data_IF_896607754337
#
_entry.id   IF_896607754337
#
_cell.length_a   1.000
_cell.length_b   1.000
_cell.length_c   1.000
_cell.angle_alpha   90.00
_cell.angle_beta   90.00
_cell.angle_gamma   90.00
#
_symmetry.space_group_name_H-M   'P 1'
#
loop_
_entity.id
_entity.type
_entity.pdbx_description
1 polymer ?
#
# COMPACT_ATOMS: atom_id res chain seq x y z
N UNK A 1 -3.11 4.25 8.66
CA UNK A 1 -2.40 3.06 8.89
C UNK A 1 -1.02 2.53 7.93
N UNK A 2 -0.96 2.64 7.04
CA UNK A 2 0.18 2.30 5.84
C UNK A 2 1.19 3.26 5.76
N UNK A 3 1.09 4.57 5.88
CA UNK A 3 2.55 5.43 6.89
C UNK A 3 3.02 4.78 7.63
N UNK A 4 2.61 5.00 8.90
CA UNK A 4 3.15 4.61 10.16
C UNK A 4 3.82 2.82 9.83
N UNK A 5 3.42 2.14 9.09
CA UNK A 5 4.38 0.99 8.56
C UNK A 5 5.73 1.33 8.09
N UNK A 6 5.04 2.01 6.82
CA UNK A 6 5.94 2.76 6.13
C UNK A 6 7.32 3.24 7.14
N UNK A 7 7.08 4.23 7.80
CA UNK A 7 8.24 4.35 8.83
C UNK A 7 9.01 3.97 9.39
N UNK A 8 8.29 3.08 10.33
CA UNK A 8 8.50 1.59 11.39
C UNK A 8 9.65 1.21 10.42
N UNK A 9 9.24 0.77 9.66
CA UNK A 9 9.91 -0.46 8.30
C UNK A 9 11.04 0.64 8.19
N UNK A 10 11.34 1.87 7.44
CA UNK A 10 12.31 3.02 7.03
C UNK A 10 13.37 2.52 8.64
N UNK A 11 12.49 2.88 9.75
CA UNK A 11 13.75 2.75 10.89
C UNK A 11 14.01 1.61 11.64
N UNK A 12 13.57 0.54 11.14
CA UNK A 12 14.05 -0.70 12.05
C UNK A 12 15.09 -1.05 10.51
N UNK A 13 14.76 -0.93 9.23
CA UNK A 13 15.89 -1.26 8.43
C UNK A 13 16.90 -0.50 8.07
N UNK A 14 16.88 1.22 8.67
CA UNK A 14 18.23 1.97 8.45
C UNK A 14 17.80 2.51 7.13
N UNK A 15 16.94 2.02 6.19
CA UNK A 15 17.00 2.78 4.63
C UNK A 15 15.53 3.05 4.55
N UNK A 16 15.67 4.66 3.86
CA UNK A 16 14.52 5.14 3.02
C UNK A 16 13.86 4.44 2.40
N UNK A 17 14.65 3.42 1.23
CA UNK A 17 14.11 2.59 0.37
C UNK A 17 12.88 1.25 0.52
N UNK A 18 11.88 2.06 0.92
CA UNK A 18 10.82 0.75 1.47
C UNK A 18 9.38 1.07 0.70
N UNK A 19 8.37 0.35 0.33
CA UNK A 19 7.43 0.51 -0.29
C UNK A 19 6.47 -0.63 0.17
N UNK A 20 5.36 0.19 0.65
CA UNK A 20 4.02 -0.26 1.42
C UNK A 20 2.85 -0.10 0.52
N UNK A 21 2.19 -1.53 0.52
CA UNK A 21 0.58 -1.62 -0.09
C UNK A 21 -0.31 -2.33 0.84
N UNK A 22 -1.45 -1.69 0.81
CA UNK A 22 -2.52 -2.25 1.70
C UNK A 22 -3.68 -2.27 0.53
N UNK A 23 -3.95 -3.69 0.42
CA UNK A 23 -5.19 -4.05 0.12
C UNK A 23 -6.27 -4.55 1.16
N UNK A 24 -7.71 -3.59 0.97
CA UNK A 24 -8.51 -4.04 2.48
C UNK A 24 -9.55 -3.85 2.24
N UNK A 25 -10.78 -5.23 2.88
CA UNK A 25 -12.25 -4.49 2.65
C UNK A 25 -12.89 -4.37 3.92
N UNK A 26 -13.15 -3.16 3.78
CA UNK A 26 -14.04 -2.59 5.02
C UNK A 26 -15.27 -2.81 5.13
N UNK A 27 -15.54 -3.38 6.32
CA UNK A 27 -16.56 -4.11 6.73
C UNK A 27 -17.77 -3.15 6.96
N UNK A 28 -17.50 -1.82 7.71
CA UNK A 28 -18.55 -0.67 8.09
C UNK A 28 -18.96 -0.54 6.53
N UNK A 29 -18.43 0.01 5.31
CA UNK A 29 -19.23 -0.01 3.85
C UNK A 29 -20.06 -1.40 3.61
N UNK A 30 -19.47 -2.13 3.39
CA UNK A 30 -19.79 -3.59 3.34
C UNK A 30 -20.88 -4.33 3.34
N UNK A 31 -21.20 -4.01 4.63
CA UNK A 31 -22.13 -5.00 5.67
C UNK A 31 -22.90 -4.18 6.79
N UNK A 32 -22.41 -2.76 6.79
CA UNK A 32 -23.18 -1.61 7.30
C UNK A 32 -23.21 -0.44 6.47
N UNK A 33 -23.86 0.24 6.60
CA UNK A 33 -24.22 1.91 5.94
C UNK A 33 -24.70 1.86 4.42
N UNK A 34 -23.79 2.00 3.82
CA UNK A 34 -23.77 2.00 2.04
C UNK A 34 -24.25 0.63 1.39
N UNK A 35 -23.62 -0.48 2.33
CA UNK A 35 -23.48 -1.81 1.89
C UNK A 35 -23.31 -2.46 0.20
N UNK A 36 -22.05 -1.72 0.05
CA UNK A 36 -21.33 -2.04 -1.03
C UNK A 36 -20.49 -3.26 -1.00
N UNK A 37 -20.89 -4.74 -1.31
CA UNK A 37 -20.58 -6.03 -1.44
C UNK A 37 -19.21 -6.17 -2.26
N UNK A 38 -18.67 -5.41 -3.49
CA UNK A 38 -17.72 -5.57 -3.86
C UNK A 38 -16.82 -4.47 -4.01
N UNK A 39 -16.39 -3.27 -3.28
CA UNK A 39 -15.65 -2.44 -2.85
C UNK A 39 -14.48 -2.89 -2.05
N UNK A 40 -13.12 -2.54 -2.69
CA UNK A 40 -11.97 -2.80 -1.56
C UNK A 40 -11.61 -1.28 -2.02
N UNK A 41 -10.41 -1.49 -1.10
CA UNK A 41 -9.97 0.09 -0.67
C UNK A 41 -8.06 -0.05 -0.86
N UNK A 42 -7.55 0.07 -1.84
CA UNK A 42 -5.79 -0.27 -1.63
C UNK A 42 -5.20 1.13 -1.70
N UNK A 43 -4.39 1.60 -0.58
CA UNK A 43 -3.69 2.05 -0.28
C UNK A 43 -1.84 2.18 -0.50
N UNK A 44 -1.12 2.74 -0.31
CA UNK A 44 0.22 3.15 -1.13
C UNK A 44 0.86 4.02 -0.34
N UNK A 45 2.28 3.48 0.20
CA UNK A 45 3.42 4.72 0.73
C UNK A 45 4.74 4.24 0.10
N UNK A 46 5.46 5.48 -0.77
CA UNK A 46 6.83 4.65 -0.73
C UNK A 46 7.64 5.78 -0.55
N UNK A 47 8.40 5.27 0.15
CA UNK A 47 10.13 6.06 0.48
C UNK A 47 11.45 5.84 -0.53
N UNK A 48 12.10 6.70 -0.78
CA UNK A 48 13.21 6.60 -0.86
C UNK A 48 13.31 5.80 -2.82
N UNK A 49 13.68 5.52 -3.54
CA UNK A 49 13.73 4.98 -4.64
C UNK A 49 11.92 4.68 -4.87
N UNK A 50 11.68 4.05 -4.36
CA UNK A 50 10.05 3.19 -4.65
C UNK A 50 9.16 4.75 -4.70
N UNK A 51 9.97 5.73 -4.08
CA UNK A 51 9.23 7.91 -4.37
C UNK A 51 9.96 8.01 -5.51
N UNK A 52 11.13 8.14 -5.48
CA UNK A 52 12.21 9.10 -6.43
C UNK A 52 12.03 8.48 -7.81
N UNK A 53 12.65 7.33 -8.25
CA UNK A 53 12.71 6.47 -9.18
C UNK A 53 11.71 6.02 -9.90
N UNK A 54 11.20 6.70 -11.08
CA UNK A 54 10.08 6.03 -11.54
C UNK A 54 10.07 4.35 -11.94
N UNK A 55 11.10 4.41 -12.75
CA UNK A 55 11.85 2.90 -12.79
C UNK A 55 11.02 1.76 -11.81
N UNK A 56 11.76 2.04 -10.79
CA UNK A 56 11.55 0.60 -9.33
C UNK A 56 10.35 1.41 -9.11
N UNK A 57 9.89 2.51 -9.04
CA UNK A 57 8.36 2.49 -8.54
C UNK A 57 7.16 1.44 -9.45
N UNK A 58 7.47 1.87 -10.88
CA UNK A 58 6.51 1.02 -11.91
C UNK A 58 6.82 -0.51 -11.89
N UNK A 59 8.24 -0.95 -11.19
CA UNK A 59 8.33 -2.26 -11.44
C UNK A 59 7.66 -2.56 -10.46
N UNK A 60 7.57 -2.22 -8.69
CA UNK A 60 6.48 -2.58 -7.85
C UNK A 60 5.64 -2.08 -8.04
N UNK A 61 4.94 -1.05 -8.19
CA UNK A 61 3.31 -1.12 -8.30
C UNK A 61 2.81 -2.24 -9.99
N UNK A 62 3.66 -2.19 -10.41
CA UNK A 62 3.33 -3.50 -11.47
C UNK A 62 3.18 -4.83 -10.78
N UNK A 63 4.09 -5.37 -9.81
CA UNK A 63 4.01 -6.51 -9.19
C UNK A 63 3.04 -6.98 -8.17
N UNK A 64 2.73 -5.85 -7.82
CA UNK A 64 1.17 -5.88 -6.56
C UNK A 64 -0.17 -5.48 -7.07
N UNK A 65 0.36 -5.80 -8.40
CA UNK A 65 -1.62 -5.73 -9.23
C UNK A 65 -1.43 -7.01 -9.93
N UNK A 66 -0.78 -8.22 -9.39
CA UNK A 66 -0.40 -9.43 -10.43
C UNK A 66 -0.73 -10.36 -8.90
N UNK A 67 -2.23 -10.22 -7.75
CA UNK A 67 -2.31 -11.00 -7.11
C UNK A 67 -3.81 -11.08 -7.69
N UNK A 68 -3.71 -13.01 -7.59
CA UNK A 68 -5.54 -12.63 -8.32
C UNK A 68 -6.49 -12.96 -6.97
#
# INVERSE_FOLDING_TARGET
MTQQILTALQTLLGTNNVAVSIDAVHYCVKARGIRDATSATTTTSLGGLFKSSQNTRQEFLRAVRHHP
#
